data_IF_200710423422
#
_entry.id   IF_200710423422
#
_cell.length_a   1.000
_cell.length_b   1.000
_cell.length_c   1.000
_cell.angle_alpha   90.00
_cell.angle_beta   90.00
_cell.angle_gamma   90.00
#
_symmetry.space_group_name_H-M   'P 1'
#
loop_
_entity.id
_entity.type
_entity.pdbx_description
1 polymer ?
#
# COMPACT_ATOMS: atom_id res chain seq x y z
N UNK A 1 85.06 -15.02 -14.01
CA UNK A 1 85.15 -13.79 -13.94
C UNK A 1 83.53 -13.54 -14.77
N UNK A 2 83.03 -13.05 -14.15
CA UNK A 2 81.44 -11.57 -14.61
C UNK A 2 80.81 -12.59 -16.07
N UNK A 3 79.28 -12.52 -16.13
CA UNK A 3 78.34 -11.01 -17.00
C UNK A 3 77.11 -12.58 -16.51
N UNK A 4 76.43 -12.91 -16.28
CA UNK A 4 74.91 -11.65 -16.13
C UNK A 4 73.99 -12.64 -17.58
N UNK A 5 73.01 -12.65 -17.47
CA UNK A 5 71.09 -12.55 -17.93
C UNK A 5 70.43 -13.06 -16.86
N UNK A 6 69.56 -12.22 -16.49
CA UNK A 6 68.32 -11.48 -16.72
C UNK A 6 67.21 -12.80 -16.96
N UNK A 7 66.06 -12.39 -16.77
CA UNK A 7 64.38 -12.51 -16.74
C UNK A 7 63.93 -11.82 -15.87
N UNK A 8 63.19 -10.41 -15.85
CA UNK A 8 62.30 -9.64 -15.61
C UNK A 8 61.09 -10.51 -15.01
N UNK A 9 60.61 -10.56 -13.77
CA UNK A 9 58.93 -10.47 -13.79
C UNK A 9 58.40 -9.09 -12.81
N UNK A 10 58.34 -8.16 -13.57
CA UNK A 10 57.06 -7.20 -13.23
C UNK A 10 55.91 -7.40 -12.61
N UNK A 11 55.65 -7.50 -11.54
CA UNK A 11 54.00 -7.36 -10.87
C UNK A 11 53.75 -6.12 -11.08
N UNK A 12 52.44 -5.90 -12.24
CA UNK A 12 52.11 -4.91 -12.26
C UNK A 12 50.47 -4.85 -11.62
N UNK A 13 50.73 -4.26 -10.42
CA UNK A 13 48.78 -4.20 -9.73
C UNK A 13 48.29 -3.36 -10.63
N UNK A 14 46.98 -4.13 -10.78
CA UNK A 14 45.80 -3.15 -11.54
C UNK A 14 45.09 -2.78 -10.17
N UNK A 15 44.64 -1.59 -9.42
CA UNK A 15 43.47 -1.45 -8.53
C UNK A 15 42.34 -0.94 -9.23
N UNK A 16 41.77 -1.82 -9.41
CA UNK A 16 40.16 -1.71 -9.87
C UNK A 16 38.77 -1.37 -9.06
N UNK A 17 38.53 -0.09 -8.97
CA UNK A 17 38.08 0.97 -7.80
C UNK A 17 37.19 0.73 -8.51
N UNK A 18 36.10 -0.06 -7.68
CA UNK A 18 34.90 -0.50 -7.31
C UNK A 18 33.60 0.97 -6.63
N UNK A 19 33.39 1.51 -7.76
CA UNK A 19 31.90 2.78 -7.40
C UNK A 19 30.86 2.19 -6.89
N UNK A 20 30.51 1.86 -5.88
CA UNK A 20 29.26 1.21 -5.07
C UNK A 20 27.93 2.46 -5.46
N UNK A 21 27.54 2.86 -6.16
CA UNK A 21 26.66 3.82 -6.37
C UNK A 21 25.09 3.26 -5.27
N UNK A 22 25.01 3.77 -4.07
CA UNK A 22 24.06 3.48 -3.23
C UNK A 22 22.57 4.00 -3.47
N UNK A 23 21.75 3.86 -4.46
CA UNK A 23 20.76 3.94 -4.77
C UNK A 23 20.01 4.42 -3.70
N UNK A 24 19.69 5.64 -3.02
CA UNK A 24 18.80 6.33 -1.51
C UNK A 24 17.81 5.53 -2.13
N UNK A 25 16.97 4.63 -1.94
CA UNK A 25 15.83 3.95 -1.88
C UNK A 25 14.88 5.45 -0.63
N UNK A 26 14.24 6.09 -1.42
CA UNK A 26 12.77 6.70 -0.83
C UNK A 26 12.22 6.16 -0.14
N UNK A 27 12.16 6.59 1.03
CA UNK A 27 10.61 5.88 2.13
C UNK A 27 9.48 6.56 0.95
N UNK A 28 8.75 5.31 0.57
CA UNK A 28 7.21 5.41 0.03
C UNK A 28 6.05 5.90 0.59
N UNK A 29 5.78 7.17 0.55
CA UNK A 29 5.04 8.38 0.90
C UNK A 29 3.27 7.04 0.75
N UNK A 30 2.92 7.03 2.32
CA UNK A 30 1.50 6.36 2.42
C UNK A 30 0.63 6.80 3.33
N UNK A 31 -0.10 7.06 2.82
CA UNK A 31 -1.95 7.36 4.25
C UNK A 31 -2.45 6.02 4.68
N UNK A 32 -2.45 5.58 5.80
CA UNK A 32 -3.47 4.58 5.92
C UNK A 32 -4.57 4.93 6.70
N UNK A 33 -5.39 4.51 7.01
CA UNK A 33 -6.83 4.76 7.24
C UNK A 33 -7.62 3.52 8.16
N UNK A 34 -7.72 3.48 9.44
CA UNK A 34 -8.01 1.87 9.92
C UNK A 34 -9.43 2.72 11.08
N UNK A 35 -10.52 1.07 10.25
CA UNK A 35 -11.66 1.30 10.53
C UNK A 35 -11.99 0.68 11.79
N UNK A 36 -12.78 0.99 12.79
CA UNK A 36 -12.44 0.42 14.15
C UNK A 36 -14.04 -0.02 15.21
N UNK A 37 -14.01 -0.30 15.84
CA UNK A 37 -14.42 -0.49 16.86
C UNK A 37 -13.73 -0.28 17.92
N UNK A 38 -14.27 0.34 19.03
CA UNK A 38 -13.41 0.46 20.24
C UNK A 38 -12.82 -0.61 20.85
N UNK A 39 -11.37 -0.09 20.47
CA UNK A 39 -10.69 -0.73 21.25
C UNK A 39 -9.42 -1.68 20.24
N UNK A 40 -9.92 -1.48 18.79
CA UNK A 40 -9.28 -1.76 17.63
C UNK A 40 -8.47 -0.78 17.07
N UNK A 41 -7.89 0.27 17.86
CA UNK A 41 -7.10 0.89 17.50
C UNK A 41 -5.41 0.52 17.29
N UNK A 42 -4.83 0.50 15.98
CA UNK A 42 -4.05 0.22 15.63
C UNK A 42 -2.78 1.11 16.64
N UNK A 43 -1.41 0.57 16.91
CA UNK A 43 -1.14 1.70 18.34
C UNK A 43 0.01 2.19 16.86
N UNK A 44 0.78 2.98 17.12
CA UNK A 44 1.73 3.98 17.03
C UNK A 44 3.09 3.23 16.53
N UNK A 45 3.69 2.81 15.57
CA UNK A 45 5.04 1.85 15.34
C UNK A 45 4.49 0.74 14.73
N UNK A 46 3.33 0.37 15.36
CA UNK A 46 3.17 -1.37 14.96
C UNK A 46 3.06 -0.99 13.19
N UNK A 47 3.63 -1.97 12.85
CA UNK A 47 3.61 -2.65 11.16
C UNK A 47 2.93 -3.06 10.58
N UNK A 48 1.67 -2.62 9.78
CA UNK A 48 0.57 -3.70 9.16
C UNK A 48 0.50 -2.52 7.87
N UNK A 49 0.05 -3.90 7.38
CA UNK A 49 -0.89 -3.68 5.69
C UNK A 49 0.14 -4.40 4.59
N UNK A 50 -0.81 -4.66 3.49
CA UNK A 50 0.06 -5.05 2.48
C UNK A 50 1.97 -4.16 1.78
N UNK A 51 0.98 -3.15 2.19
CA UNK A 51 2.61 -1.99 1.98
C UNK A 51 2.63 -1.71 3.79
N UNK A 52 3.34 -2.21 4.06
CA UNK A 52 3.54 -1.70 5.70
C UNK A 52 4.34 -0.57 6.09
N UNK A 53 2.93 -0.04 7.06
CA UNK A 53 3.02 1.25 7.29
C UNK A 53 2.75 1.49 8.89
N UNK A 54 3.56 2.57 9.65
CA UNK A 54 4.28 2.28 10.91
C UNK A 54 2.86 3.21 11.59
N UNK A 55 1.84 4.10 11.16
CA UNK A 55 1.09 4.80 11.18
C UNK A 55 -0.17 4.91 10.77
N UNK A 56 -1.38 4.42 11.45
CA UNK A 56 -2.92 4.40 10.87
C UNK A 56 -3.67 5.22 11.63
N UNK A 57 -4.08 5.98 10.56
CA UNK A 57 -5.56 7.17 10.96
C UNK A 57 -6.56 6.21 11.57
N UNK A 58 -7.03 6.28 12.96
CA UNK A 58 -7.76 5.22 12.86
C UNK A 58 -8.83 6.06 13.50
N UNK A 59 -10.05 5.74 12.44
CA UNK A 59 -11.43 5.95 12.73
C UNK A 59 -12.21 5.30 13.45
N UNK A 60 -12.19 6.16 14.72
CA UNK A 60 -13.16 5.53 15.70
C UNK A 60 -14.92 6.58 15.61
N UNK A 61 -15.56 5.70 15.55
CA UNK A 61 -16.84 5.82 16.08
C UNK A 61 -17.05 6.19 17.35
N UNK A 62 -17.99 7.07 17.77
CA UNK A 62 -18.16 7.26 19.02
C UNK A 62 -19.59 5.88 19.40
N UNK A 63 -18.68 4.91 19.51
CA UNK A 63 -19.92 4.14 20.46
C UNK A 63 -20.10 4.09 21.67
N UNK A 64 -21.86 3.52 22.13
CA UNK A 64 -22.79 3.01 21.10
C UNK A 64 -23.11 3.91 19.87
N UNK A 65 -23.86 3.51 18.78
CA UNK A 65 -24.77 4.25 18.31
C UNK A 65 -25.94 3.81 19.30
N UNK A 66 -26.63 4.16 19.73
CA UNK A 66 -28.20 4.37 20.77
C UNK A 66 -28.90 3.63 20.01
N UNK A 67 -28.72 2.76 18.57
CA UNK A 67 -29.68 1.92 18.23
C UNK A 67 -28.73 1.49 16.63
N UNK A 68 -28.56 0.32 17.04
CA UNK A 68 -28.03 -0.16 15.82
C UNK A 68 -28.38 0.19 14.04
N UNK A 69 -29.26 0.82 13.97
CA UNK A 69 -29.99 1.42 12.79
C UNK A 69 -30.02 2.51 11.84
N UNK A 70 -29.13 3.33 12.72
CA UNK A 70 -29.40 4.92 12.69
C UNK A 70 -27.88 5.65 11.37
N UNK A 71 -26.87 4.48 11.20
CA UNK A 71 -25.75 4.79 9.98
C UNK A 71 -24.97 5.69 10.59
N UNK A 72 -23.56 5.37 10.13
CA UNK A 72 -22.40 5.90 11.43
C UNK A 72 -21.84 7.12 9.64
N UNK A 73 -21.64 8.20 10.28
CA UNK A 73 -21.28 9.03 8.70
C UNK A 73 -20.16 9.74 10.29
N UNK A 74 -18.94 9.97 9.09
CA UNK A 74 -17.84 10.30 10.28
C UNK A 74 -16.71 11.27 9.17
N UNK A 75 -15.78 12.49 9.13
CA UNK A 75 -15.08 12.57 9.16
C UNK A 75 -13.81 12.89 9.90
N UNK A 76 -12.51 12.88 8.92
CA UNK A 76 -11.23 13.24 9.70
C UNK A 76 -10.28 14.04 9.17
N UNK A 77 -9.99 14.76 9.47
CA UNK A 77 -8.86 16.13 8.23
C UNK A 77 -7.87 15.92 8.80
N UNK A 78 -6.35 16.45 7.82
CA UNK A 78 -5.19 16.42 7.91
C UNK A 78 -4.59 15.07 8.91
N UNK A 79 -4.99 14.16 7.71
CA UNK A 79 -4.22 12.54 8.10
C UNK A 79 -3.04 12.61 8.57
N UNK A 80 -2.81 11.93 8.92
CA UNK A 80 -1.25 11.60 9.17
C UNK A 80 -0.66 10.68 7.80
N UNK A 81 0.64 10.70 7.14
CA UNK A 81 1.05 9.68 6.62
C UNK A 81 2.21 8.74 7.37
N UNK A 82 2.83 7.50 6.70
CA UNK A 82 3.46 6.73 6.99
C UNK A 82 4.82 7.14 8.11
N UNK A 83 5.07 8.34 7.85
CA UNK A 83 6.27 9.07 9.03
C UNK A 83 5.56 9.19 9.91
N UNK A 84 4.44 9.53 9.98
CA UNK A 84 3.76 10.33 11.69
C UNK A 84 3.23 11.84 10.60
N UNK A 85 3.95 12.64 9.74
CA UNK A 85 3.66 13.87 9.48
C UNK A 85 2.50 14.03 9.19
N UNK A 86 1.57 15.25 9.36
CA UNK A 86 0.56 15.48 9.52
C UNK A 86 0.57 16.17 7.51
N UNK A 87 -0.66 15.50 7.33
CA UNK A 87 -0.95 15.79 5.59
C UNK A 87 -2.19 16.66 5.31
N UNK A 88 -1.97 17.57 3.89
CA UNK A 88 -3.48 17.86 4.00
C UNK A 88 -4.42 17.07 3.55
N UNK A 89 -4.73 15.36 3.71
CA UNK A 89 -5.71 14.79 3.40
C UNK A 89 -6.58 14.37 4.02
N UNK A 90 -8.07 14.52 3.70
CA UNK A 90 -8.59 14.29 4.66
C UNK A 90 -9.80 13.18 4.27
N UNK A 91 -10.53 12.61 5.13
CA UNK A 91 -11.10 11.34 4.54
C UNK A 91 -13.00 11.73 5.18
N UNK A 92 -14.09 11.66 4.39
CA UNK A 92 -14.80 11.25 5.37
C UNK A 92 -15.83 10.43 4.09
N UNK A 93 -16.79 9.52 5.70
CA UNK A 93 -17.08 8.14 4.52
C UNK A 93 -18.27 7.99 5.84
N UNK A 94 -19.38 7.88 5.52
CA UNK A 94 -20.66 6.85 5.81
C UNK A 94 -20.50 5.00 5.71
N UNK A 95 -21.56 4.62 6.63
CA UNK A 95 -21.78 3.03 6.90
C UNK A 95 -22.87 2.76 7.73
N UNK A 96 -22.99 1.43 8.06
CA UNK A 96 -24.04 1.39 9.00
C UNK A 96 -23.74 1.13 10.25
N UNK A 97 -22.59 0.44 10.48
CA UNK A 97 -22.02 0.49 11.65
C UNK A 97 -20.30 -0.34 12.18
N UNK A 98 -19.99 -0.32 12.88
CA UNK A 98 -18.94 -1.50 12.75
C UNK A 98 -19.25 -2.62 13.75
N UNK A 99 -18.13 -3.88 12.94
CA UNK A 99 -18.18 -4.83 13.45
C UNK A 99 -16.69 -5.33 14.10
N UNK A 100 -16.51 -7.05 15.00
CA UNK A 100 -15.28 -7.07 14.85
C UNK A 100 -15.72 -8.53 15.06
N UNK A 101 -14.23 -9.63 15.52
CA UNK A 101 -14.25 -10.83 15.34
C UNK A 101 -14.21 -11.04 13.72
N UNK A 102 -13.56 -10.84 12.65
CA UNK A 102 -13.32 -11.41 11.54
C UNK A 102 -12.46 -12.27 11.33
N UNK A 103 -11.03 -12.15 11.90
CA UNK A 103 -10.30 -12.89 12.03
C UNK A 103 -9.94 -13.24 13.14
N UNK A 104 -9.72 -14.98 13.09
CA UNK A 104 -9.19 -16.07 14.53
C UNK A 104 -7.57 -15.91 14.81
N UNK A 105 -6.79 -15.72 15.76
CA UNK A 105 -5.61 -16.42 16.24
C UNK A 105 -5.21 -15.17 15.93
N UNK A 106 -4.27 -14.20 16.91
CA UNK A 106 -3.22 -13.23 16.06
C UNK A 106 -3.65 -12.23 17.54
N UNK A 107 -2.46 -11.36 17.54
CA UNK A 107 -2.74 -10.28 18.29
C UNK A 107 -1.37 -9.29 17.56
N UNK A 108 -1.26 -9.75 16.05
CA UNK A 108 -0.67 -9.02 15.22
C UNK A 108 -1.03 -7.62 14.75
N UNK A 109 -1.08 -6.74 14.07
CA UNK A 109 -1.26 -5.25 14.17
C UNK A 109 -2.06 -5.42 12.39
N UNK A 110 -2.01 -6.53 11.96
CA UNK A 110 -2.34 -7.11 10.70
C UNK A 110 -3.69 -7.74 11.04
N UNK A 111 -3.63 -8.29 12.22
CA UNK A 111 -4.59 -8.83 12.87
C UNK A 111 -5.74 -7.78 13.27
N UNK A 112 -5.26 -7.35 14.16
CA UNK A 112 -6.07 -6.00 14.56
C UNK A 112 -6.60 -5.04 13.37
N UNK A 113 -6.05 -4.84 12.65
CA UNK A 113 -6.85 -4.17 11.47
C UNK A 113 -7.53 -5.23 10.99
N UNK A 114 -7.45 -6.41 9.88
CA UNK A 114 -8.75 -7.04 9.53
C UNK A 114 -9.78 -7.42 10.50
N UNK A 115 -9.35 -7.29 11.76
CA UNK A 115 -10.42 -8.12 13.14
C UNK A 115 -11.87 -7.29 13.23
N UNK A 116 -11.60 -5.89 12.89
CA UNK A 116 -12.77 -4.87 13.35
C UNK A 116 -12.81 -4.25 11.51
N UNK A 117 -14.28 -3.97 11.43
CA UNK A 117 -14.26 -3.69 10.29
C UNK A 117 -15.83 -2.50 10.27
N UNK A 118 -15.77 -1.51 9.36
CA UNK A 118 -17.50 -0.86 8.87
C UNK A 118 -17.87 -2.01 7.78
N UNK A 119 -19.09 -1.68 8.29
CA UNK A 119 -19.78 -2.74 7.74
C UNK A 119 -21.27 -1.39 6.87
N UNK A 120 -21.81 -2.10 5.90
CA UNK A 120 -22.73 -1.79 5.23
C UNK A 120 -23.80 -2.56 5.18
N UNK A 121 -25.06 -2.17 4.41
CA UNK A 121 -25.72 -3.43 3.44
C UNK A 121 -26.61 -2.62 2.11
N UNK A 122 -27.63 -3.07 1.77
CA UNK A 122 -28.18 -2.68 0.41
C UNK A 122 -29.25 -1.73 0.58
N UNK A 123 -29.57 -1.58 1.96
CA UNK A 123 -30.49 -0.05 3.03
C UNK A 123 -29.61 0.68 3.43
N UNK A 124 -27.97 0.14 3.58
CA UNK A 124 -27.15 1.64 4.11
C UNK A 124 -25.93 1.12 3.63
N UNK A 125 -25.91 2.18 2.66
CA UNK A 125 -24.23 2.55 1.62
C UNK A 125 -22.75 2.43 2.70
N UNK A 126 -21.99 1.64 2.29
CA UNK A 126 -21.03 2.25 2.72
C UNK A 126 -20.11 2.73 1.92
N UNK A 127 -19.38 3.69 2.40
CA UNK A 127 -18.46 4.44 0.90
C UNK A 127 -17.18 5.31 1.83
N UNK A 128 -16.80 5.84 1.23
CA UNK A 128 -15.35 6.19 1.79
C UNK A 128 -14.86 7.51 0.71
N UNK A 129 -14.57 8.85 1.05
CA UNK A 129 -14.30 9.84 -0.02
C UNK A 129 -13.30 10.36 0.37
N UNK A 130 -12.22 10.61 -0.10
CA UNK A 130 -11.21 11.30 0.40
C UNK A 130 -10.65 12.22 -0.69
N UNK A 131 -9.84 13.12 -0.19
CA UNK A 131 -9.65 14.62 -0.56
C UNK A 131 -8.42 15.18 -0.58
N UNK A 132 -7.91 15.97 -0.91
CA UNK A 132 -6.79 16.51 -0.53
C UNK A 132 -5.49 15.88 -0.97
N UNK A 133 -5.07 15.49 -1.90
CA UNK A 133 -4.48 14.03 -2.40
C UNK A 133 -3.25 14.85 -2.66
N UNK A 134 -3.32 15.95 -3.77
CA UNK A 134 -2.24 16.43 -4.18
C UNK A 134 -0.88 17.07 -3.01
N UNK A 135 -1.31 16.99 -1.75
CA UNK A 135 -0.70 17.75 -0.67
C UNK A 135 -0.01 16.70 -0.24
N UNK A 136 0.27 15.34 -0.19
CA UNK A 136 1.18 14.33 0.30
C UNK A 136 0.84 13.22 -1.03
N UNK A 137 0.62 13.73 -2.27
CA UNK A 137 0.68 12.21 -3.64
C UNK A 137 1.13 13.50 -5.16
N UNK A 138 2.48 13.74 -5.25
CA UNK A 138 2.80 14.09 -6.80
C UNK A 138 2.28 13.16 -7.79
N UNK A 139 1.72 13.15 -8.56
CA UNK A 139 0.85 12.23 -9.83
C UNK A 139 -0.14 10.87 -9.30
N UNK A 140 -0.03 9.52 -9.74
CA UNK A 140 -0.58 8.70 -9.30
C UNK A 140 -0.33 7.95 -8.28
N UNK A 141 -1.20 7.22 -7.85
CA UNK A 141 -1.14 6.33 -6.64
C UNK A 141 -1.87 5.08 -6.41
N UNK A 142 -1.49 4.17 -5.52
CA UNK A 142 -2.61 3.16 -5.69
C UNK A 142 -3.34 3.12 -4.17
N UNK A 143 -4.90 2.28 -4.51
CA UNK A 143 -4.94 2.29 -3.35
C UNK A 143 -5.60 0.59 -3.10
N UNK A 144 -5.35 0.42 -1.72
CA UNK A 144 -5.46 -0.83 -1.13
C UNK A 144 -6.68 -0.49 -0.12
N UNK A 145 -7.43 -1.39 -0.20
CA UNK A 145 -8.77 -1.73 0.58
C UNK A 145 -8.63 -2.87 1.51
N UNK A 146 -8.75 -2.90 2.37
CA UNK A 146 -8.52 -4.22 3.31
C UNK A 146 -9.92 -4.46 3.87
N UNK A 147 -10.17 -5.92 3.89
CA UNK A 147 -11.39 -5.77 4.60
C UNK A 147 -11.34 -7.53 5.15
N UNK A 148 -12.27 -7.73 5.90
CA UNK A 148 -12.34 -9.23 6.36
C UNK A 148 -14.10 -9.33 6.77
N UNK A 149 -14.56 -10.61 6.92
CA UNK A 149 -15.77 -10.40 7.10
C UNK A 149 -16.01 -12.08 7.83
N UNK A 150 -16.55 -12.41 8.80
CA UNK A 150 -16.54 -13.68 10.05
C UNK A 150 -17.24 -14.56 8.10
N UNK A 151 -18.44 -14.22 7.28
CA UNK A 151 -19.32 -14.58 6.53
C UNK A 151 -18.69 -14.54 5.01
N UNK A 152 -18.50 -16.12 4.76
CA UNK A 152 -17.25 -16.15 3.44
C UNK A 152 -18.39 -16.62 2.26
N UNK A 153 -19.90 -16.70 2.52
CA UNK A 153 -21.12 -16.50 1.60
C UNK A 153 -21.66 -15.57 0.85
N UNK A 154 -20.60 -14.59 0.66
CA UNK A 154 -20.92 -13.61 0.34
C UNK A 154 -19.59 -12.66 -1.08
N UNK A 155 -20.23 -12.48 -2.09
CA UNK A 155 -19.76 -11.31 -3.17
C UNK A 155 -19.44 -9.81 -2.83
N UNK A 156 -18.59 -9.01 -2.06
CA UNK A 156 -18.27 -8.28 -1.85
C UNK A 156 -17.94 -7.14 -3.49
N UNK A 157 -18.43 -5.98 -4.02
CA UNK A 157 -18.32 -5.82 -4.82
C UNK A 157 -17.28 -3.59 -4.22
N UNK A 158 -15.88 -3.86 -4.68
CA UNK A 158 -15.39 -2.85 -4.31
C UNK A 158 -14.98 -1.36 -5.96
N UNK A 159 -15.59 -0.31 -5.43
CA UNK A 159 -15.56 0.15 -7.08
C UNK A 159 -14.63 1.65 -6.89
N UNK A 160 -14.16 2.27 -7.97
CA UNK A 160 -13.06 3.14 -7.53
C UNK A 160 -12.81 3.62 -9.00
N UNK A 161 -13.47 4.81 -9.38
CA UNK A 161 -12.30 5.47 -10.87
C UNK A 161 -13.03 4.97 -11.75
N UNK A 162 -14.13 4.51 -11.91
CA UNK A 162 -14.09 3.49 -12.65
C UNK A 162 -13.99 1.46 -12.95
N UNK A 163 -13.35 1.15 -11.91
CA UNK A 163 -13.27 -0.01 -11.77
C UNK A 163 -13.82 -0.62 -10.87
N UNK A 164 -14.37 -2.05 -11.04
CA UNK A 164 -14.67 -2.68 -10.04
C UNK A 164 -14.16 -3.82 -9.98
N UNK A 165 -14.03 -4.21 -8.52
CA UNK A 165 -13.58 -5.65 -7.97
C UNK A 165 -14.53 -6.12 -7.46
N UNK A 166 -14.41 -7.51 -7.65
CA UNK A 166 -15.59 -8.36 -6.64
C UNK A 166 -14.60 -9.61 -6.40
N UNK A 167 -15.26 -9.86 -4.85
CA UNK A 167 -14.03 -10.45 -4.21
C UNK A 167 -14.96 -11.81 -3.15
N UNK A 168 -14.93 -12.62 -2.84
CA UNK A 168 -15.73 -12.79 -1.67
C UNK A 168 -14.56 -12.95 -0.44
N UNK A 169 -14.88 -12.64 0.78
CA UNK A 169 -13.99 -12.75 1.91
C UNK A 169 -13.30 -14.26 2.16
N UNK A 170 -12.52 -14.28 3.12
CA UNK A 170 -11.87 -15.54 3.33
C UNK A 170 -12.72 -15.35 5.30
N UNK A 171 -13.33 -16.20 5.19
CA UNK A 171 -14.13 -16.98 6.60
C UNK A 171 -13.35 -16.88 7.33
N UNK A 172 -13.40 -16.55 8.65
CA UNK A 172 -13.05 -16.95 9.82
C UNK A 172 -11.85 -17.59 9.93
N UNK A 173 -10.75 -17.03 8.92
CA UNK A 173 -9.37 -17.64 8.34
C UNK A 173 -8.37 -17.08 9.86
N UNK A 174 -7.58 -17.90 9.89
CA UNK A 174 -6.21 -17.11 10.57
C UNK A 174 -5.06 -16.92 9.83
N UNK A 175 -5.10 -15.17 10.13
CA UNK A 175 -4.21 -14.24 9.26
C UNK A 175 -2.67 -14.89 8.86
N UNK A 176 -2.02 -15.53 10.51
CA UNK A 176 -0.50 -16.09 10.76
C UNK A 176 -0.64 -16.77 9.76
N UNK A 177 -1.35 -18.17 9.35
CA UNK A 177 -0.97 -18.50 7.84
C UNK A 177 -1.72 -18.59 6.48
N UNK A 178 -2.63 -17.75 6.31
CA UNK A 178 -3.13 -17.48 5.25
C UNK A 178 -2.22 -15.81 4.42
N UNK A 179 -1.79 -14.97 5.79
CA UNK A 179 -1.58 -14.00 5.45
C UNK A 179 -2.56 -12.95 4.41
N UNK A 180 -1.87 -11.97 3.40
CA UNK A 180 -2.67 -11.13 2.68
C UNK A 180 -2.62 -11.86 1.17
N UNK A 181 -4.25 -11.96 0.77
CA UNK A 181 -4.73 -12.62 -0.45
C UNK A 181 -5.18 -11.66 -1.03
N UNK A 182 -5.18 -11.08 -2.31
CA UNK A 182 -5.47 -9.97 -3.31
C UNK A 182 -7.07 -10.33 -4.24
N UNK A 183 -7.75 -9.78 -4.08
CA UNK A 183 -8.90 -9.82 -4.93
C UNK A 183 -8.73 -8.91 -6.13
N UNK A 184 -8.89 -9.82 -7.34
CA UNK A 184 -8.29 -9.54 -8.38
C UNK A 184 -9.62 -9.49 -9.39
N UNK A 185 -10.59 -10.15 -9.07
CA UNK A 185 -11.82 -10.34 -10.44
C UNK A 185 -12.35 -9.00 -10.44
N UNK A 186 -12.78 -8.84 -11.80
CA UNK A 186 -13.27 -7.66 -12.39
C UNK A 186 -14.37 -7.84 -12.86
N UNK A 187 -14.41 -9.05 -13.00
CA UNK A 187 -15.87 -9.57 -13.81
C UNK A 187 -16.57 -9.95 -12.52
N UNK A 188 -17.94 -9.88 -12.52
CA UNK A 188 -19.25 -10.23 -11.45
C UNK A 188 -19.57 -12.03 -11.89
N UNK A 189 -19.08 -12.67 -10.94
CA UNK A 189 -19.06 -13.95 -10.33
C UNK A 189 -20.09 -14.46 -10.76
N UNK A 190 -20.92 -15.59 -11.39
CA UNK A 190 -22.21 -16.30 -11.51
C UNK A 190 -22.47 -16.92 -10.21
N UNK A 191 -21.55 -16.83 -9.19
CA UNK A 191 -21.89 -17.56 -8.21
C UNK A 191 -21.08 -17.11 -7.09
N UNK A 192 -21.56 -17.41 -5.65
CA UNK A 192 -20.77 -17.20 -4.68
C UNK A 192 -19.39 -18.14 -4.44
N UNK A 193 -19.74 -18.94 -4.91
CA UNK A 193 -18.55 -20.36 -4.57
C UNK A 193 -17.89 -20.60 -5.27
N UNK A 194 -17.99 -19.84 -6.91
CA UNK A 194 -16.74 -19.34 -7.56
C UNK A 194 -16.30 -18.54 -7.65
N UNK A 195 -16.62 -17.41 -6.78
CA UNK A 195 -16.11 -16.28 -6.38
C UNK A 195 -14.62 -16.63 -5.73
N UNK A 196 -13.76 -15.66 -6.15
CA UNK A 196 -12.57 -16.08 -5.55
C UNK A 196 -12.30 -14.91 -4.52
N UNK A 197 -11.44 -15.89 -3.35
CA UNK A 197 -11.51 -15.24 -1.96
C UNK A 197 -10.08 -14.26 -2.33
N UNK A 198 -10.47 -12.97 -1.01
CA UNK A 198 -9.74 -12.41 -0.55
C UNK A 198 -9.55 -11.66 0.62
N UNK A 199 -8.11 -10.77 1.22
CA UNK A 199 -8.45 -10.07 2.38
C UNK A 199 -7.93 -8.62 1.81
N UNK A 200 -7.57 -8.34 0.95
CA UNK A 200 -7.71 -7.03 0.51
C UNK A 200 -7.63 -6.86 -1.53
N UNK A 201 -8.01 -5.77 -1.92
CA UNK A 201 -7.99 -5.35 -3.10
C UNK A 201 -6.88 -3.74 -3.26
N UNK A 202 -6.61 -4.38 -4.54
CA UNK A 202 -5.73 -2.78 -5.32
C UNK A 202 -5.95 -2.23 -6.53
N UNK A 203 -6.48 -0.98 -6.07
CA UNK A 203 -6.46 0.16 -7.48
C UNK A 203 -5.67 0.99 -8.08
N UNK A 204 -4.89 0.68 -9.00
CA UNK A 204 -3.44 0.93 -9.26
C UNK A 204 -3.52 1.58 -10.20
N UNK A 205 -2.69 2.73 -9.80
CA UNK A 205 -2.61 3.97 -10.91
C UNK A 205 -3.67 5.27 -11.19
N UNK A 206 -4.36 4.98 -9.56
CA UNK A 206 -5.38 6.09 -9.47
C UNK A 206 -5.06 7.62 -9.68
N UNK A 207 -5.59 8.23 -9.91
CA UNK A 207 -4.88 9.67 -9.96
C UNK A 207 -5.98 10.87 -9.75
N UNK A 208 -5.39 12.10 -9.88
CA UNK A 208 -6.54 13.16 -9.07
C UNK A 208 -6.08 13.61 -7.33
N UNK A 209 -6.69 14.76 -7.16
CA UNK A 209 -7.09 15.05 -6.17
C UNK A 209 -8.15 14.38 -4.97
N UNK A 210 -8.90 14.01 -5.17
CA UNK A 210 -10.00 13.08 -4.82
C UNK A 210 -10.61 12.13 -5.25
N UNK A 211 -10.93 10.77 -4.47
CA UNK A 211 -11.65 9.81 -4.85
C UNK A 211 -12.52 9.16 -3.76
N UNK A 212 -14.02 8.72 -4.60
CA UNK A 212 -14.88 7.71 -3.41
C UNK A 212 -14.60 6.33 -3.88
N UNK A 213 -14.56 5.83 -2.57
CA UNK A 213 -14.56 3.82 -2.79
C UNK A 213 -15.90 4.07 -2.83
N UNK A 214 -16.69 3.26 -3.37
CA UNK A 214 -18.09 2.76 -3.40
C UNK A 214 -17.73 1.17 -3.05
N UNK A 215 -18.50 0.59 -1.95
CA UNK A 215 -18.78 -0.43 -1.37
C UNK A 215 -19.99 -1.39 -1.16
N UNK A 216 -20.20 -1.93 -2.01
CA UNK A 216 -21.74 -2.55 -2.34
C UNK A 216 -21.34 -3.75 -2.03
N UNK A 217 -23.55 -3.97 -0.99
CA UNK A 217 -23.52 -5.13 -0.78
C UNK A 217 -23.55 -6.47 -1.48
N UNK A 218 -23.27 -7.74 -1.13
CA UNK A 218 -23.32 -8.46 -1.90
C UNK A 218 -24.08 -9.01 -3.27
N UNK A 219 -22.95 -8.30 -4.04
CA UNK A 219 -23.44 -8.88 -5.61
C UNK A 219 -23.96 -10.06 -6.06
N UNK A 220 -23.48 -11.07 -5.24
CA UNK A 220 -23.97 -12.58 -5.37
C UNK A 220 -23.47 -13.02 -3.61
N UNK A 221 -24.95 -14.01 -3.13
CA UNK A 221 -25.29 -14.24 -2.26
C UNK A 221 -25.30 -15.72 -1.93
N UNK A 222 -24.97 -16.37 -1.25
CA UNK A 222 -25.19 -17.65 -0.68
C UNK A 222 -26.32 -18.29 0.66
N UNK A 223 -26.20 -17.03 1.45
CA UNK A 223 -27.64 -16.94 2.61
C UNK A 223 -27.15 -16.25 3.12
N UNK A 224 -27.97 -15.50 4.09
CA UNK A 224 -28.06 -15.06 5.36
C UNK A 224 -27.65 -13.41 5.50
N UNK A 225 -27.22 -12.76 6.41
CA UNK A 225 -26.87 -11.18 6.45
C UNK A 225 -26.05 -10.80 5.89
N UNK A 226 -26.16 -9.77 4.42
CA UNK A 226 -25.47 -9.32 3.49
C UNK A 226 -24.76 -8.19 3.97
N UNK A 227 -24.05 -8.29 4.97
CA UNK A 227 -22.53 -6.89 4.77
C UNK A 227 -21.41 -6.99 4.06
N UNK A 228 -21.45 -5.98 3.91
CA UNK A 228 -20.53 -5.26 2.61
C UNK A 228 -19.20 -4.73 3.61
N UNK A 229 -18.24 -4.84 3.83
CA UNK A 229 -17.45 -4.58 4.90
C UNK A 229 -15.91 -4.00 4.37
N UNK A 230 -15.54 -2.92 5.04
CA UNK A 230 -13.95 -2.11 4.95
C UNK A 230 -12.96 -2.10 6.52
N UNK A 231 -12.71 -3.01 6.20
CA UNK A 231 -11.69 -2.94 8.08
C UNK A 231 -10.61 -2.00 7.33
N UNK A 232 -9.65 -0.95 6.56
CA UNK A 232 -9.24 -0.07 6.10
C UNK A 232 -8.70 0.43 4.42
N UNK A 233 -7.90 1.46 5.08
CA UNK A 233 -8.01 2.13 3.22
C UNK A 233 -6.53 2.39 2.94
N UNK A 234 -5.54 2.03 2.65
CA UNK A 234 -4.18 2.79 2.09
C UNK A 234 -4.07 3.24 0.87
N UNK A 235 -3.48 4.81 1.32
CA UNK A 235 -3.31 5.33 -0.32
C UNK A 235 -1.80 5.13 -0.21
N UNK A 236 -0.82 5.26 -1.47
CA UNK A 236 0.54 4.42 -1.75
C UNK A 236 0.87 5.24 -2.86
N UNK A 237 1.99 5.92 -2.26
CA UNK A 237 2.30 6.81 -3.63
C UNK A 237 2.89 6.08 -4.84
N UNK A 238 2.42 5.88 -6.14
CA UNK A 238 3.43 5.30 -7.17
C UNK A 238 4.97 5.75 -6.63
N UNK A 239 5.66 4.64 -6.62
CA UNK A 239 7.19 4.57 -6.80
C UNK A 239 7.57 5.20 -7.93
N UNK A 240 8.70 5.93 -7.87
CA UNK A 240 9.12 7.20 -8.82
C UNK A 240 9.86 5.97 -9.53
N UNK A 241 9.76 5.55 -10.46
CA UNK A 241 10.79 5.05 -11.67
C UNK A 241 11.65 5.75 -11.48
N UNK A 242 13.02 5.52 -10.86
CA UNK A 242 14.31 6.41 -11.46
C UNK A 242 14.14 6.72 -13.12
N UNK A 243 14.24 7.93 -13.42
CA UNK A 243 14.27 8.39 -14.81
C UNK A 243 16.06 8.48 -15.17
N UNK A 244 16.15 7.26 -16.15
CA UNK A 244 17.46 6.99 -16.53
C UNK A 244 18.14 8.71 -17.46
N UNK A 245 17.91 9.18 -16.47
CA UNK A 245 18.84 11.10 -17.19
C UNK A 245 19.68 11.22 -15.86
N UNK A 246 19.37 10.59 -14.84
CA UNK A 246 20.34 10.79 -13.63
C UNK A 246 21.97 10.07 -14.25
N UNK A 247 21.95 8.62 -14.76
CA UNK A 247 22.98 7.83 -15.31
C UNK A 247 23.80 8.19 -16.26
N UNK A 248 23.20 8.97 -17.42
CA UNK A 248 23.39 9.69 -18.57
C UNK A 248 24.25 10.68 -17.97
N UNK A 249 24.10 11.67 -17.20
CA UNK A 249 24.91 12.86 -16.78
C UNK A 249 26.09 12.60 -16.07
N UNK A 250 26.59 11.12 -15.16
CA UNK A 250 27.57 10.68 -14.45
C UNK A 250 27.83 10.01 -15.34
N UNK A 251 27.74 9.24 -16.07
CA UNK A 251 28.98 8.43 -17.45
C UNK A 251 29.51 9.69 -18.30
N UNK A 252 28.50 10.55 -18.45
CA UNK A 252 29.19 11.95 -19.20
C UNK A 252 30.28 12.68 -18.54
N UNK A 253 30.32 12.79 -17.35
CA UNK A 253 31.51 13.14 -16.37
C UNK A 253 32.60 12.42 -16.67
N UNK A 254 32.18 11.20 -16.45
CA UNK A 254 33.45 10.02 -16.16
C UNK A 254 34.37 9.70 -17.30
N UNK A 255 33.58 10.04 -18.51
CA UNK A 255 34.06 9.86 -19.85
C UNK A 255 35.10 11.22 -20.63
N UNK A 256 34.37 12.71 -19.57
CA UNK A 256 35.33 13.62 -19.97
C UNK A 256 36.60 13.66 -19.43
N UNK A 257 36.24 12.94 -18.09
CA UNK A 257 37.69 12.88 -16.97
C UNK A 257 38.96 12.33 -17.50
N UNK A 258 38.55 11.04 -18.30
CA UNK A 258 39.54 10.04 -18.94
C UNK A 258 39.82 11.18 -19.94
N UNK A 259 39.45 11.42 -20.99
CA UNK A 259 39.74 12.13 -21.92
C UNK A 259 41.20 13.31 -21.57
N UNK A 260 40.76 14.23 -20.43
CA UNK A 260 41.58 15.25 -20.05
C UNK A 260 42.66 14.27 -19.28
N UNK A 261 42.91 12.92 -18.90
CA UNK A 261 44.20 12.71 -18.61
C UNK A 261 45.09 11.89 -19.17
N UNK A 262 44.46 11.54 -20.33
CA UNK A 262 45.14 11.34 -21.41
C UNK A 262 46.07 12.10 -22.19
N UNK A 263 45.61 13.40 -22.72
CA UNK A 263 46.62 14.46 -23.60
C UNK A 263 47.81 14.94 -22.53
N UNK A 264 47.91 14.96 -21.45
CA UNK A 264 48.76 15.24 -20.77
C UNK A 264 50.33 13.97 -20.58
N UNK A 265 50.04 12.96 -20.54
CA UNK A 265 51.26 12.14 -20.85
C UNK A 265 52.20 12.18 -22.04
N UNK A 266 51.70 13.07 -23.10
CA UNK A 266 52.67 13.01 -24.24
C UNK A 266 53.39 14.11 -24.21
N UNK A 267 54.01 14.65 -23.30
CA UNK A 267 55.11 15.85 -23.68
C UNK A 267 56.08 15.48 -22.76
N UNK A 268 56.64 14.54 -21.94
CA UNK A 268 57.67 14.39 -21.57
C UNK A 268 58.80 12.89 -21.98
N UNK A 269 59.32 13.24 -22.65
CA UNK A 269 60.20 12.35 -24.00
C UNK A 269 60.98 12.73 -24.89
N UNK A 270 61.97 14.18 -23.96
CA UNK A 270 63.12 13.77 -24.93
C UNK A 270 64.59 13.50 -24.22
#
# INVERSE_FOLDING_TARGET
>A
MQIRCHAYRLLLSVFGGLVVLAAVARAQTTVSINFQNPGGAIAPGSATGVVSAMNWNNVTAVFPDPAPDSGITGAITGLVDGTGATTGVNISYVGWGYQSAAVSGGTTADHQLLNNFSYGNAGHPLSATVTGLSSAFTGSYDVYVYFANPNDFHVISYALGGTTYYTRTLGNFNFGTTGWVEGKTTTLPASYEVAPQGNYVRFAGVSGNAFTLDVAGPAVSGSGSNYNAISGLQIVAATPIPEPATVTLLLGFAAMAGVVGWRRRRRTGA
#
